data_IF_002268228017
#
_entry.id   IF_002268228017
#
_cell.length_a   1.000
_cell.length_b   1.000
_cell.length_c   1.000
_cell.angle_alpha   90.00
_cell.angle_beta   90.00
_cell.angle_gamma   90.00
#
_symmetry.space_group_name_H-M   'P 1'
#
loop_
_entity.id
_entity.type
_entity.pdbx_description
1 polymer ?
#
# COMPACT_ATOMS: atom_id res chain seq x y z
N UNK A 1 -16.07 8.86 20.59
CA UNK A 1 -14.78 7.79 20.60
C UNK A 1 -13.33 9.12 20.81
N UNK A 2 -12.29 8.64 21.50
CA UNK A 2 -11.26 9.85 21.93
C UNK A 2 -10.68 10.35 20.49
N UNK A 3 -10.53 9.83 19.79
CA UNK A 3 -9.23 9.60 18.89
C UNK A 3 -9.69 10.16 17.32
N UNK A 4 -11.02 10.47 16.88
CA UNK A 4 -11.38 10.95 16.04
C UNK A 4 -12.21 9.98 14.73
N UNK A 5 -12.22 8.63 15.52
CA UNK A 5 -13.28 7.68 14.77
C UNK A 5 -14.53 7.81 14.81
N UNK A 6 -15.26 7.59 14.24
CA UNK A 6 -16.95 7.75 14.38
C UNK A 6 -17.91 6.23 14.71
N UNK A 7 -17.17 5.13 13.98
CA UNK A 7 -17.73 3.93 14.54
C UNK A 7 -16.15 2.72 14.53
N UNK A 8 -16.67 2.16 15.54
CA UNK A 8 -15.90 0.72 15.54
C UNK A 8 -16.63 -0.41 14.75
N UNK A 9 -16.14 -1.12 14.31
CA UNK A 9 -16.55 -2.70 13.65
C UNK A 9 -15.87 -3.56 14.53
N UNK A 10 -16.38 -4.65 14.92
CA UNK A 10 -15.98 -5.75 15.47
C UNK A 10 -15.59 -6.81 14.51
N UNK A 11 -14.20 -6.87 14.32
CA UNK A 11 -13.74 -7.88 13.53
C UNK A 11 -14.19 -9.20 13.89
N UNK A 12 -14.81 -10.44 13.29
CA UNK A 12 -14.82 -11.61 13.57
C UNK A 12 -13.36 -12.06 13.53
N UNK A 13 -13.04 -13.21 14.74
CA UNK A 13 -12.06 -13.81 15.15
C UNK A 13 -11.11 -14.68 13.49
N UNK A 14 -12.26 -14.98 12.32
CA UNK A 14 -11.63 -15.80 11.76
C UNK A 14 -11.14 -14.62 10.67
N UNK A 15 -11.30 -13.39 10.98
CA UNK A 15 -10.87 -12.15 9.38
C UNK A 15 -9.32 -11.91 10.71
N UNK A 16 -8.82 -12.38 11.69
CA UNK A 16 -7.96 -11.55 12.55
C UNK A 16 -7.06 -12.32 12.64
N UNK A 17 -6.88 -13.75 12.21
CA UNK A 17 -5.37 -14.61 12.25
C UNK A 17 -4.62 -14.34 11.20
N UNK A 18 -3.63 -14.31 11.46
CA UNK A 18 -1.76 -14.01 10.74
C UNK A 18 -2.30 -14.63 9.32
N UNK A 19 -3.15 -15.66 8.96
CA UNK A 19 -3.85 -15.87 7.41
C UNK A 19 -4.27 -15.50 6.84
N UNK A 20 -5.10 -14.64 7.60
CA UNK A 20 -6.63 -13.93 7.14
C UNK A 20 -6.37 -12.79 5.84
N UNK A 21 -6.84 -13.03 4.94
CA UNK A 21 -6.52 -12.16 3.36
C UNK A 21 -7.06 -10.68 4.08
N UNK A 22 -6.34 -9.37 3.27
CA UNK A 22 -7.06 -8.09 3.78
C UNK A 22 -8.41 -7.60 2.99
N UNK A 23 -8.61 -7.74 1.54
CA UNK A 23 -9.93 -7.82 1.29
C UNK A 23 -10.88 -8.12 1.86
N UNK A 24 -10.87 -9.35 2.48
CA UNK A 24 -12.51 -9.95 3.36
C UNK A 24 -12.80 -9.19 4.93
N UNK A 25 -11.05 -8.73 5.13
CA UNK A 25 -11.83 -7.55 6.42
C UNK A 25 -12.29 -5.81 6.23
N UNK A 26 -11.68 -5.72 5.51
CA UNK A 26 -12.16 -4.64 4.40
C UNK A 26 -13.50 -4.21 4.06
N UNK A 27 -13.73 -5.58 3.69
CA UNK A 27 -15.42 -5.74 3.09
C UNK A 27 -16.37 -5.34 4.11
N UNK A 28 -16.06 -6.60 5.16
CA UNK A 28 -16.51 -6.55 6.46
C UNK A 28 -16.88 -5.00 6.82
N UNK A 29 -15.76 -4.35 6.86
CA UNK A 29 -15.69 -3.01 7.80
C UNK A 29 -16.87 -2.62 6.54
N UNK A 30 -17.06 -2.37 5.44
CA UNK A 30 -17.68 -1.30 4.66
C UNK A 30 -19.15 -1.90 5.05
N UNK A 31 -19.26 -3.31 4.83
CA UNK A 31 -20.31 -3.87 4.98
C UNK A 31 -21.36 -3.25 6.33
N UNK A 32 -19.86 -3.48 7.24
CA UNK A 32 -21.26 -3.30 8.55
C UNK A 32 -21.53 -1.64 9.05
N UNK A 33 -20.67 -1.37 8.39
CA UNK A 33 -20.64 0.50 8.48
C UNK A 33 -21.70 0.69 7.46
N UNK A 34 -22.17 0.59 6.53
CA UNK A 34 -22.75 0.61 5.59
C UNK A 34 -24.51 0.66 6.01
N UNK A 35 -24.29 -0.42 6.76
CA UNK A 35 -26.01 -0.58 7.50
C UNK A 35 -26.06 -0.02 8.24
N UNK A 36 -25.08 1.26 9.38
CA UNK A 36 -25.71 2.20 9.67
C UNK A 36 -25.55 3.41 8.99
N UNK A 37 -24.95 3.58 8.20
CA UNK A 37 -24.26 5.34 7.81
C UNK A 37 -24.91 5.45 6.32
N UNK A 38 -25.78 4.18 5.63
CA UNK A 38 -25.56 3.99 4.30
C UNK A 38 -24.58 4.16 3.19
N UNK A 39 -24.61 4.03 1.82
CA UNK A 39 -23.95 3.61 1.45
C UNK A 39 -22.51 4.59 1.01
N UNK A 40 -21.32 3.66 1.08
CA UNK A 40 -20.10 4.94 0.40
C UNK A 40 -19.45 4.85 -0.90
N UNK A 41 -19.42 5.81 -2.21
CA UNK A 41 -18.88 5.51 -3.19
C UNK A 41 -17.33 5.08 -2.80
N UNK A 42 -16.21 5.92 -2.07
CA UNK A 42 -15.33 5.59 -2.08
C UNK A 42 -14.54 5.17 -0.88
N UNK A 43 -14.23 4.28 -0.99
CA UNK A 43 -13.18 3.82 0.08
C UNK A 43 -11.74 4.11 0.27
N UNK A 44 -11.51 4.31 1.31
CA UNK A 44 -9.78 4.61 1.87
C UNK A 44 -9.33 3.63 2.83
N UNK A 45 -8.72 3.03 2.55
CA UNK A 45 -7.81 2.16 3.38
C UNK A 45 -6.84 2.85 3.98
N UNK A 46 -6.70 2.64 5.31
CA UNK A 46 -5.13 3.58 5.99
C UNK A 46 -4.80 2.27 6.59
N UNK A 47 -3.38 1.84 6.67
CA UNK A 47 -2.57 1.10 7.36
C UNK A 47 -2.21 1.92 8.61
N UNK A 48 -1.99 1.15 9.55
CA UNK A 48 -1.54 1.41 10.83
C UNK A 48 -0.10 1.45 11.03
N UNK A 49 0.34 0.88 10.31
CA UNK A 49 2.33 0.48 10.13
C UNK A 49 2.70 1.40 9.58
N UNK A 50 1.99 2.51 8.82
CA UNK A 50 2.60 3.31 7.86
C UNK A 50 2.26 5.02 8.60
N UNK A 51 2.51 5.35 9.89
CA UNK A 51 2.78 6.73 10.51
C UNK A 51 3.03 7.91 9.76
N UNK A 52 4.30 7.86 8.84
CA UNK A 52 4.54 8.84 8.33
C UNK A 52 4.09 9.63 7.21
N UNK A 53 3.16 8.98 6.68
CA UNK A 53 1.90 9.20 5.77
C UNK A 53 1.28 10.59 6.62
N UNK A 54 1.26 11.45 5.14
CA UNK A 54 0.64 12.88 5.80
C UNK A 54 -1.13 13.07 4.60
N UNK A 55 -1.58 13.97 5.42
CA UNK A 55 -3.11 14.30 4.35
C UNK A 55 -2.84 14.55 2.98
N UNK A 56 -1.82 14.93 2.32
CA UNK A 56 -1.49 15.40 1.20
C UNK A 56 -1.90 14.14 0.39
N UNK A 57 -0.82 12.81 0.73
CA UNK A 57 -1.01 11.77 0.92
C UNK A 57 -2.07 11.09 -0.16
N UNK A 58 -2.62 11.17 0.84
CA UNK A 58 -4.86 10.43 1.17
C UNK A 58 -5.22 11.26 -0.11
N UNK A 59 -5.34 12.79 0.49
CA UNK A 59 -5.83 13.39 -1.10
C UNK A 59 -5.29 13.16 -2.49
N UNK A 60 -4.05 13.12 -2.80
CA UNK A 60 -3.15 13.18 -3.75
C UNK A 60 -3.82 11.45 -4.18
N UNK A 61 -3.71 10.42 -3.23
CA UNK A 61 -4.41 9.54 -4.10
C UNK A 61 -5.78 9.32 -4.61
N UNK A 62 -6.60 9.75 -3.71
CA UNK A 62 -7.81 10.58 -4.70
C UNK A 62 -8.17 11.04 -5.19
N UNK A 63 -7.18 11.87 -5.30
CA UNK A 63 -7.11 12.46 -7.14
C UNK A 63 -6.90 11.98 -8.07
N UNK A 64 -5.94 10.97 -8.07
CA UNK A 64 -5.43 10.34 -9.14
C UNK A 64 -6.68 9.41 -9.58
N UNK A 65 -7.53 8.50 -8.55
CA UNK A 65 -8.35 7.97 -8.73
C UNK A 65 -9.68 8.67 -9.45
N UNK A 66 -9.95 9.80 -8.85
CA UNK A 66 -11.23 10.18 -9.94
C UNK A 66 -10.70 11.06 -11.12
N UNK A 67 -9.05 11.49 -11.35
CA UNK A 67 -8.96 11.89 -12.21
C UNK A 67 -8.97 10.95 -13.58
N UNK A 68 -8.54 9.38 -13.08
CA UNK A 68 -7.68 8.76 -13.84
C UNK A 68 -8.82 7.52 -14.23
N UNK A 69 -10.21 7.94 -13.91
CA UNK A 69 -11.52 6.54 -13.41
C UNK A 69 -11.21 5.33 -13.34
N UNK A 70 -9.77 5.33 -12.23
CA UNK A 70 -9.34 3.47 -12.31
C UNK A 70 -10.37 3.24 -11.34
N UNK A 71 -10.52 1.91 -11.45
CA UNK A 71 -11.02 1.22 -10.32
C UNK A 71 -10.44 1.29 -8.80
N UNK A 72 -9.23 1.14 -8.42
CA UNK A 72 -8.18 1.73 -7.14
C UNK A 72 -7.42 2.14 -7.53
N UNK A 73 -6.68 2.70 -7.00
CA UNK A 73 -5.23 3.45 -6.21
C UNK A 73 -4.76 2.84 -4.96
N UNK A 74 -3.27 2.45 -5.04
CA UNK A 74 -2.62 2.37 -4.28
C UNK A 74 -1.35 2.84 -3.92
N UNK A 75 -0.69 3.15 -3.24
CA UNK A 75 0.60 3.59 -2.91
C UNK A 75 2.15 2.73 -2.82
N UNK A 76 2.82 3.44 -3.00
CA UNK A 76 4.45 2.95 -3.43
C UNK A 76 5.35 4.42 -3.80
N UNK A 77 6.65 3.94 -3.43
CA UNK A 77 7.69 4.67 -3.71
C UNK A 77 8.64 4.06 -4.73
N UNK A 78 10.01 4.75 -5.29
CA UNK A 78 10.32 4.43 -5.99
C UNK A 78 11.35 2.98 -5.51
N UNK A 79 11.19 1.99 -6.28
CA UNK A 79 12.13 0.78 -5.37
C UNK A 79 13.50 0.94 -5.02
N UNK A 80 13.82 0.57 -4.41
CA UNK A 80 15.08 0.54 -3.86
C UNK A 80 16.18 -0.39 -4.82
N UNK A 81 15.65 -1.26 -5.13
CA UNK A 81 16.43 -2.43 -5.88
C UNK A 81 15.39 -2.79 -7.39
N UNK A 82 16.02 -2.78 -8.16
CA UNK A 82 15.09 -3.07 -9.43
C UNK A 82 15.67 -4.90 -9.80
N UNK A 83 14.26 -5.58 -10.18
CA UNK A 83 14.57 -6.53 -10.66
C UNK A 83 15.13 -6.67 -12.08
N UNK A 84 15.42 -5.69 -12.64
CA UNK A 84 16.30 -5.43 -14.08
C UNK A 84 17.87 -5.51 -13.83
N UNK A 85 18.22 -4.97 -12.55
CA UNK A 85 19.59 -4.55 -12.42
C UNK A 85 20.39 -5.00 -11.30
N UNK A 86 19.59 -5.03 -10.29
CA UNK A 86 20.40 -5.23 -8.49
C UNK A 86 19.32 -6.32 -7.90
N UNK A 87 18.52 -6.77 -8.57
CA UNK A 87 17.47 -7.49 -7.52
C UNK A 87 17.59 -9.24 -7.96
N UNK A 88 18.35 -10.03 -7.00
CA UNK A 88 18.44 -11.30 -7.85
C UNK A 88 17.91 -12.48 -6.49
N UNK A 89 17.26 -13.46 -7.65
CA UNK A 89 16.93 -14.52 -7.02
C UNK A 89 18.20 -15.95 -6.93
N UNK A 90 18.02 -17.14 -6.64
CA UNK A 90 18.88 -18.26 -6.10
C UNK A 90 18.13 -19.23 -6.65
N UNK A 91 18.02 -19.92 -7.27
CA UNK A 91 17.54 -21.47 -8.04
C UNK A 91 18.38 -22.39 -6.89
N UNK A 92 17.81 -23.96 -6.90
CA UNK A 92 18.15 -24.52 -6.08
C UNK A 92 19.81 -25.57 -5.81
N UNK A 93 20.04 -25.41 -7.17
CA UNK A 93 21.40 -25.48 -6.97
C UNK A 93 22.79 -24.26 -6.25
N UNK A 94 21.38 -23.01 -6.16
CA UNK A 94 22.97 -21.76 -5.93
C UNK A 94 23.00 -21.11 -6.54
N UNK A 95 22.58 -20.99 -8.02
CA UNK A 95 23.21 -20.32 -8.84
C UNK A 95 22.00 -18.92 -8.96
N UNK A 96 22.70 -17.90 -8.66
CA UNK A 96 22.59 -16.18 -8.96
C UNK A 96 22.02 -15.30 -9.84
N UNK A 97 20.78 -15.42 -10.24
CA UNK A 97 20.59 -14.53 -11.49
C UNK A 97 19.66 -13.29 -11.13
N UNK A 98 19.64 -12.59 -12.03
CA UNK A 98 18.23 -11.29 -11.61
C UNK A 98 17.01 -11.69 -11.76
N UNK A 99 16.10 -11.25 -10.78
CA UNK A 99 14.56 -11.97 -10.83
C UNK A 99 13.81 -11.47 -11.77
N UNK A 100 14.09 -10.17 -12.89
CA UNK A 100 13.35 -10.26 -14.29
C UNK A 100 14.31 -10.06 -15.45
N UNK A 101 15.59 -10.68 -16.01
CA UNK A 101 16.03 -10.54 -16.59
C UNK A 101 15.44 -10.16 -18.02
N UNK A 102 16.59 -9.12 -18.66
CA UNK A 102 15.64 -8.68 -19.97
C UNK A 102 16.57 -9.32 -21.32
N UNK A 103 16.11 -9.57 -22.09
CA UNK A 103 16.71 -10.07 -23.77
C UNK A 103 17.72 -8.87 -23.97
N UNK A 104 17.58 -7.82 -23.45
CA UNK A 104 19.03 -7.01 -23.57
C UNK A 104 19.59 -6.50 -22.52
N UNK A 105 20.80 -6.47 -22.43
CA UNK A 105 21.16 -5.99 -20.88
C UNK A 105 21.21 -4.74 -20.57
N UNK A 106 20.66 -4.54 -19.69
CA UNK A 106 20.52 -3.24 -18.84
C UNK A 106 21.56 -2.56 -18.42
N UNK A 107 22.86 -1.98 -18.83
CA UNK A 107 24.15 -1.75 -18.22
C UNK A 107 24.23 -0.58 -17.29
N UNK A 108 23.21 0.46 -17.17
CA UNK A 108 22.50 1.36 -16.06
C UNK A 108 21.54 1.30 -15.52
N UNK A 109 21.01 1.30 -14.28
CA UNK A 109 20.20 1.18 -13.74
C UNK A 109 18.45 2.15 -14.36
N UNK A 110 19.26 3.41 -14.57
CA UNK A 110 18.40 4.61 -15.01
C UNK A 110 17.45 4.26 -16.48
N UNK A 111 18.11 2.84 -16.75
CA UNK A 111 17.37 3.00 -18.28
C UNK A 111 16.53 1.63 -18.05
N UNK A 112 16.56 1.05 -16.50
CA UNK A 112 15.64 0.14 -16.10
C UNK A 112 14.27 0.09 -16.72
N UNK A 113 13.42 -0.77 -16.58
CA UNK A 113 12.07 0.01 -16.16
C UNK A 113 11.54 0.20 -14.64
N UNK A 114 10.99 1.13 -14.81
CA UNK A 114 10.32 1.51 -13.57
C UNK A 114 9.49 0.81 -13.01
N UNK A 115 10.19 0.42 -11.46
CA UNK A 115 10.35 -0.44 -10.21
C UNK A 115 9.94 0.91 -9.23
N UNK A 116 8.43 0.11 -8.53
CA UNK A 116 8.29 0.41 -7.18
C UNK A 116 7.94 -0.51 -6.02
N UNK A 117 8.15 0.08 -4.52
CA UNK A 117 8.25 -0.48 -3.18
C UNK A 117 6.95 -0.45 -2.88
N UNK A 118 5.73 -1.42 -2.92
CA UNK A 118 4.61 -1.11 -2.79
C UNK A 118 4.58 -0.62 -0.90
N UNK A 119 3.99 0.26 -0.65
CA UNK A 119 4.48 0.95 0.73
C UNK A 119 3.01 0.61 1.56
N UNK A 120 2.11 0.02 1.03
CA UNK A 120 1.03 -0.42 1.75
C UNK A 120 0.00 0.91 2.38
N UNK A 121 0.37 1.96 2.30
CA UNK A 121 0.05 2.94 3.09
C UNK A 121 -0.86 3.48 3.05
N UNK A 122 -1.62 3.55 1.64
CA UNK A 122 -3.27 3.85 1.55
C UNK A 122 -3.66 3.20 0.34
N UNK A 123 -4.51 2.51 0.24
CA UNK A 123 -5.57 1.94 -0.98
C UNK A 123 -6.59 3.01 -1.11
N UNK A 124 -7.09 2.98 -2.37
CA UNK A 124 -8.34 3.73 -2.36
C UNK A 124 -9.20 3.06 -3.43
N UNK A 125 -10.07 2.90 -3.52
CA UNK A 125 -11.23 1.67 -3.88
C UNK A 125 -12.62 2.71 -4.36
N UNK A 126 -12.85 2.36 -5.34
CA UNK A 126 -14.29 2.62 -5.49
C UNK A 126 -15.02 1.45 -5.15
N UNK A 127 -16.22 1.71 -4.19
CA UNK A 127 -17.09 0.53 -3.70
C UNK A 127 -17.46 -0.50 -4.45
N UNK A 128 -17.55 -0.59 -5.85
CA UNK A 128 -18.16 -1.67 -6.57
C UNK A 128 -16.78 -2.31 -7.12
N UNK A 129 -15.51 -1.96 -6.96
CA UNK A 129 -14.40 -2.88 -7.17
C UNK A 129 -13.55 -3.18 -5.97
N UNK A 130 -14.03 -2.69 -5.14
CA UNK A 130 -13.56 -3.39 -3.77
C UNK A 130 -14.57 -4.50 -3.66
N UNK A 131 -16.16 -4.50 -3.69
CA UNK A 131 -16.77 -5.69 -3.67
C UNK A 131 -16.23 -6.81 -4.44
N UNK A 132 -16.57 -6.55 -5.60
CA UNK A 132 -17.01 -7.29 -6.49
C UNK A 132 -15.07 -8.08 -7.06
N UNK A 133 -14.02 -7.79 -6.66
CA UNK A 133 -13.01 -8.01 -7.47
C UNK A 133 -12.15 -8.64 -6.72
N UNK A 134 -11.76 -10.22 -7.32
CA UNK A 134 -10.91 -11.28 -6.09
C UNK A 134 -9.83 -10.62 -5.39
N UNK A 135 -8.74 -9.71 -6.24
CA UNK A 135 -7.73 -9.69 -5.97
C UNK A 135 -7.56 -7.84 -5.33
N UNK A 136 -6.36 -7.55 -4.83
CA UNK A 136 -5.95 -6.19 -4.79
C UNK A 136 -5.59 -5.28 -5.88
N UNK A 137 -4.26 -6.29 -7.06
CA UNK A 137 -4.51 -5.86 -8.14
C UNK A 137 -5.72 -6.15 -9.25
N UNK A 138 -6.03 -5.08 -9.82
CA UNK A 138 -7.08 -4.83 -11.02
C UNK A 138 -6.80 -4.58 -12.28
N UNK A 139 -7.16 -4.45 -13.33
CA UNK A 139 -6.90 -4.08 -14.83
C UNK A 139 -6.54 -2.58 -15.31
N UNK A 140 -7.18 -1.54 -14.04
CA UNK A 140 -7.63 -0.14 -13.86
C UNK A 140 -6.10 0.32 -13.00
N UNK A 141 -5.35 -0.71 -11.87
CA UNK A 141 -5.26 -0.46 -10.93
C UNK A 141 -3.65 0.82 -11.04
N UNK A 142 -4.02 1.69 -10.47
CA UNK A 142 -2.90 3.34 -10.58
C UNK A 142 -2.03 2.86 -9.16
N UNK A 143 -0.61 3.95 -9.26
CA UNK A 143 0.24 3.75 -8.46
C UNK A 143 0.44 5.53 -8.17
N UNK A 144 -0.39 5.96 -7.06
CA UNK A 144 0.45 7.00 -6.29
C UNK A 144 1.78 7.21 -5.73
N UNK A 145 2.71 8.04 -5.96
CA UNK A 145 4.02 7.89 -6.30
C UNK A 145 3.99 8.30 -4.96
N UNK A 146 4.52 7.90 -3.44
CA UNK A 146 4.69 8.75 -1.93
C UNK A 146 6.80 8.54 -1.68
N UNK A 147 7.04 9.59 -1.62
CA UNK A 147 8.59 9.59 -1.34
C UNK A 147 8.99 8.63 -0.41
N UNK A 148 10.59 8.48 -0.31
CA UNK A 148 10.51 7.28 0.34
C UNK A 148 11.09 7.75 2.23
N UNK A 149 11.39 9.02 2.50
CA UNK A 149 10.81 9.48 4.14
C UNK A 149 9.57 9.23 4.16
N UNK A 150 8.68 9.09 3.17
CA UNK A 150 7.15 8.83 4.11
C UNK A 150 6.25 7.21 3.71
N UNK A 151 7.34 6.19 3.46
CA UNK A 151 6.89 5.16 2.90
C UNK A 151 7.63 3.80 3.83
N UNK A 152 8.23 4.06 4.80
CA UNK A 152 8.53 3.13 5.95
C UNK A 152 7.26 2.58 6.44
N UNK A 153 6.95 1.36 7.00
CA UNK A 153 6.10 0.11 7.29
C UNK A 153 6.70 -0.24 8.50
N UNK A 154 6.17 -0.40 9.60
CA UNK A 154 6.55 -0.47 11.13
C UNK A 154 6.36 -2.33 11.00
N UNK A 155 7.17 -3.20 10.78
CA UNK A 155 6.85 -4.56 10.49
C UNK A 155 7.86 -5.52 12.17
N UNK A 156 8.72 -4.34 12.16
CA UNK A 156 9.75 -4.85 13.40
C UNK A 156 10.00 -4.11 14.55
N UNK A 157 10.93 -4.20 15.60
CA UNK A 157 11.29 -3.19 16.44
C UNK A 157 12.00 -2.28 16.10
N UNK A 158 13.01 -3.08 15.06
CA UNK A 158 13.92 -1.63 14.50
C UNK A 158 12.85 -1.01 13.28
N UNK A 159 12.26 -0.97 13.00
CA UNK A 159 11.40 -0.15 12.18
C UNK A 159 10.53 1.12 13.09
N UNK A 160 10.04 0.63 14.36
CA UNK A 160 9.41 1.50 15.35
C UNK A 160 10.22 2.54 16.09
N UNK A 161 11.61 1.88 16.39
CA UNK A 161 12.61 2.86 16.31
C UNK A 161 13.49 3.85 15.43
N UNK A 162 13.02 3.27 14.00
CA UNK A 162 13.72 4.49 12.97
C UNK A 162 12.43 5.38 12.86
N UNK A 163 11.43 4.76 12.73
CA UNK A 163 9.96 5.51 12.59
C UNK A 163 10.03 6.73 13.94
N UNK A 164 10.08 6.35 14.58
CA UNK A 164 9.96 7.50 15.92
C UNK A 164 11.07 8.48 15.83
N UNK A 165 12.49 8.12 15.89
CA UNK A 165 13.39 8.82 15.20
C UNK A 165 13.16 9.93 14.34
N UNK A 166 12.52 9.42 12.92
CA UNK A 166 12.21 10.35 11.87
C UNK A 166 11.27 11.54 12.35
N UNK A 167 10.21 10.74 13.21
CA UNK A 167 9.12 11.67 13.53
C UNK A 167 9.45 12.83 14.61
N UNK A 168 10.66 12.25 15.65
CA UNK A 168 11.07 13.19 16.68
C UNK A 168 11.82 14.23 15.64
N UNK A 169 12.42 14.14 14.82
CA UNK A 169 13.42 14.99 13.94
C UNK A 169 12.54 16.15 13.07
N UNK A 170 11.20 15.75 12.73
CA UNK A 170 10.05 16.42 11.72
C UNK A 170 9.82 17.27 13.03
N UNK A 171 9.57 17.01 14.41
CA UNK A 171 9.57 17.92 15.41
C UNK A 171 10.04 18.74 15.93
N UNK A 172 11.29 18.80 15.46
CA UNK A 172 12.10 20.03 15.39
C UNK A 172 11.92 21.11 14.66
N UNK A 173 11.07 21.70 14.99
CA UNK A 173 10.70 23.19 14.50
C UNK A 173 10.31 24.23 15.11
#
# INVERSE_FOLDING_TARGET
>A
MAHGATFVVDRPTQMASDTAPKLPAIRHCVETTEKEFGQFDIIIDLDATAPLRIAADIIGSLKLLTATNADNVITGTPAHRSPYFNLVEQDENGIVQLSKPLKDAVTRRQDSPKCFDMNASIYVWRRDALLNNPSLFVSSTRLFEMPRERSLDIDSEADFEMVEWMMSKGSAK
#
